data_IF_412791191597
#
_entry.id   IF_412791191597
#
_cell.length_a   1.000
_cell.length_b   1.000
_cell.length_c   1.000
_cell.angle_alpha   90.00
_cell.angle_beta   90.00
_cell.angle_gamma   90.00
#
_symmetry.space_group_name_H-M   'P 1'
#
loop_
_entity.id
_entity.type
_entity.pdbx_description
1 polymer ?
#
# COMPACT_ATOMS: atom_id res chain seq x y z
N UNK A 1 -37.24 -21.14 -33.14
CA UNK A 1 -36.95 -20.26 -31.92
C UNK A 1 -35.60 -21.12 -31.22
N UNK A 2 -34.48 -21.86 -31.48
CA UNK A 2 -33.53 -22.51 -30.92
C UNK A 2 -32.42 -22.36 -31.23
N UNK A 3 -31.77 -21.47 -32.37
CA UNK A 3 -30.65 -20.74 -32.33
C UNK A 3 -30.56 -19.62 -31.51
N UNK A 4 -31.00 -18.86 -30.42
CA UNK A 4 -30.36 -17.79 -29.65
C UNK A 4 -30.14 -18.82 -28.48
N UNK A 5 -30.28 -19.82 -27.73
CA UNK A 5 -29.94 -20.34 -26.91
C UNK A 5 -28.72 -20.73 -26.57
N UNK A 6 -28.27 -21.24 -27.63
CA UNK A 6 -26.64 -21.79 -28.39
C UNK A 6 -25.89 -20.49 -27.67
N UNK A 7 -26.16 -19.27 -29.01
CA UNK A 7 -25.20 -18.11 -28.64
C UNK A 7 -25.57 -17.78 -27.19
N UNK A 8 -26.21 -17.59 -26.46
CA UNK A 8 -26.03 -17.01 -25.03
C UNK A 8 -25.13 -18.04 -24.32
N UNK A 9 -25.16 -19.60 -24.29
CA UNK A 9 -24.24 -20.27 -23.00
C UNK A 9 -23.14 -20.20 -23.93
N UNK A 10 -22.67 -19.72 -25.57
CA UNK A 10 -21.09 -19.90 -25.78
C UNK A 10 -20.26 -18.30 -25.32
N UNK A 11 -21.13 -16.81 -25.12
CA UNK A 11 -21.19 -15.64 -24.97
C UNK A 11 -20.76 -16.33 -23.36
N UNK A 12 -21.55 -17.09 -22.14
CA UNK A 12 -21.61 -17.23 -21.31
C UNK A 12 -20.18 -17.60 -20.95
N UNK A 13 -19.88 -19.26 -21.42
CA UNK A 13 -18.76 -19.98 -21.17
C UNK A 13 -17.24 -19.01 -21.57
N UNK A 14 -17.70 -17.73 -22.87
CA UNK A 14 -16.16 -17.02 -23.43
C UNK A 14 -16.68 -16.39 -21.73
N UNK A 15 -17.49 -15.10 -21.20
CA UNK A 15 -17.70 -14.62 -20.60
C UNK A 15 -16.83 -14.67 -18.61
N UNK A 16 -17.06 -16.32 -18.64
CA UNK A 16 -16.44 -17.04 -17.60
C UNK A 16 -15.41 -17.48 -17.32
N UNK A 17 -14.78 -17.79 -18.76
CA UNK A 17 -13.33 -17.98 -19.14
C UNK A 17 -12.61 -16.65 -18.66
N UNK A 18 -13.22 -15.73 -19.77
CA UNK A 18 -12.03 -14.22 -19.67
C UNK A 18 -12.33 -13.75 -17.92
N UNK A 19 -13.32 -14.10 -17.14
CA UNK A 19 -12.96 -13.96 -15.75
C UNK A 19 -12.01 -14.82 -14.83
N UNK A 20 -12.17 -16.12 -15.43
CA UNK A 20 -10.93 -16.66 -14.45
C UNK A 20 -9.83 -16.52 -14.95
N UNK A 21 -9.16 -15.84 -16.24
CA UNK A 21 -8.16 -15.57 -16.83
C UNK A 21 -7.59 -14.41 -16.18
N UNK A 22 -8.53 -13.70 -16.41
CA UNK A 22 -8.36 -12.05 -15.86
C UNK A 22 -7.45 -11.82 -14.85
N UNK A 23 -7.19 -12.22 -13.92
CA UNK A 23 -6.40 -12.13 -12.66
C UNK A 23 -4.88 -12.39 -13.02
N UNK A 24 -5.45 -13.89 -13.80
CA UNK A 24 -3.65 -14.33 -13.85
C UNK A 24 -3.25 -13.26 -14.75
N UNK A 25 -3.87 -13.24 -16.12
CA UNK A 25 -3.54 -12.60 -17.29
C UNK A 25 -2.52 -11.05 -16.41
N UNK A 26 -3.62 -10.18 -15.59
CA UNK A 26 -3.41 -8.62 -15.07
C UNK A 26 -2.36 -9.14 -14.27
N UNK A 27 -1.99 -10.02 -13.50
CA UNK A 27 -1.01 -10.29 -12.71
C UNK A 27 0.74 -10.60 -13.32
N UNK A 28 0.47 -11.92 -14.40
CA UNK A 28 1.95 -11.70 -15.48
C UNK A 28 2.08 -10.53 -15.71
N UNK A 29 1.14 -9.81 -16.81
CA UNK A 29 1.25 -8.49 -17.24
C UNK A 29 2.18 -7.68 -16.42
N UNK A 30 1.87 -7.02 -15.02
CA UNK A 30 2.29 -6.73 -14.24
C UNK A 30 3.22 -6.37 -13.76
N UNK A 31 3.74 -8.02 -13.50
CA UNK A 31 5.12 -8.46 -13.38
C UNK A 31 6.15 -8.57 -14.18
N UNK A 32 5.60 -8.67 -15.84
CA UNK A 32 6.35 -8.00 -16.71
C UNK A 32 6.54 -6.77 -16.79
N UNK A 33 6.26 -6.39 -16.43
CA UNK A 33 5.86 -4.57 -16.99
C UNK A 33 6.80 -4.06 -15.94
N UNK A 34 7.16 -4.19 -14.36
CA UNK A 34 7.89 -3.95 -13.18
C UNK A 34 9.33 -4.65 -14.04
N UNK A 35 9.29 -5.90 -14.67
CA UNK A 35 10.47 -6.22 -14.28
C UNK A 35 11.43 -5.66 -15.57
N UNK A 36 10.63 -5.51 -16.98
CA UNK A 36 11.22 -4.62 -17.92
C UNK A 36 11.48 -3.08 -17.45
N UNK A 37 10.84 -2.54 -17.34
CA UNK A 37 11.01 -0.80 -17.26
C UNK A 37 12.06 -0.87 -16.58
N UNK A 38 12.19 -1.54 -15.38
CA UNK A 38 13.36 -1.96 -14.29
C UNK A 38 14.73 -2.12 -15.22
N UNK A 39 14.58 -3.04 -15.81
CA UNK A 39 15.61 -3.74 -16.62
C UNK A 39 15.88 -2.42 -17.67
N UNK A 40 15.04 -1.59 -18.16
CA UNK A 40 15.29 -0.39 -18.92
C UNK A 40 15.87 0.51 -18.61
N UNK A 41 16.47 0.65 -16.99
CA UNK A 41 17.03 1.81 -16.43
C UNK A 41 19.14 1.30 -16.03
N UNK A 42 18.33 0.11 -16.81
CA UNK A 42 20.19 -0.58 -16.23
C UNK A 42 20.64 -1.39 -16.98
N UNK A 43 21.03 -0.87 -18.00
CA UNK A 43 21.55 -1.63 -19.36
C UNK A 43 22.76 -2.22 -19.32
N UNK A 44 22.69 -3.72 -18.65
CA UNK A 44 23.48 -4.10 -18.77
C UNK A 44 24.02 -5.04 -20.56
N UNK A 45 23.57 -5.70 -20.41
CA UNK A 45 23.14 -6.56 -22.24
C UNK A 45 22.35 -5.13 -23.11
N UNK A 46 23.13 -4.97 -24.11
CA UNK A 46 22.36 -3.94 -25.35
C UNK A 46 22.90 -5.04 -26.62
N UNK A 47 21.77 -5.37 -27.53
CA UNK A 47 21.52 -5.41 -28.79
C UNK A 47 21.35 -4.67 -29.72
N UNK A 48 22.58 -4.40 -30.65
CA UNK A 48 22.24 -3.23 -32.06
C UNK A 48 21.92 -3.97 -32.69
N UNK A 49 20.56 -3.70 -33.55
CA UNK A 49 20.06 -4.38 -34.80
C UNK A 49 20.71 -3.58 -35.66
N UNK A 50 19.99 -4.42 -37.15
CA UNK A 50 20.66 -3.93 -38.69
C UNK A 50 20.57 -2.11 -38.76
N UNK A 51 19.84 -1.64 -38.14
CA UNK A 51 19.03 -0.58 -38.04
C UNK A 51 19.66 0.46 -37.14
N UNK A 52 20.58 0.22 -36.37
CA UNK A 52 21.33 0.73 -35.56
C UNK A 52 20.86 1.39 -34.31
N UNK A 53 19.87 0.67 -33.70
CA UNK A 53 18.97 0.44 -32.81
C UNK A 53 19.12 -0.14 -31.48
N UNK A 54 19.20 0.38 -30.57
CA UNK A 54 20.06 0.13 -29.49
C UNK A 54 18.57 -0.77 -28.48
N UNK A 55 18.48 -2.19 -28.38
CA UNK A 55 17.52 -2.70 -27.57
C UNK A 55 18.67 -3.38 -26.44
N UNK A 56 17.99 -2.91 -25.13
CA UNK A 56 18.02 -3.18 -23.83
C UNK A 56 17.71 -5.26 -23.62
N UNK A 57 18.24 -5.73 -23.57
CA UNK A 57 18.48 -7.52 -23.52
C UNK A 57 18.84 -8.07 -21.70
N UNK A 58 18.18 -7.40 -21.01
CA UNK A 58 18.95 -7.38 -19.70
C UNK A 58 18.10 -8.83 -19.36
N UNK A 59 16.85 -9.47 -19.68
CA UNK A 59 16.10 -10.78 -19.30
C UNK A 59 16.20 -10.84 -17.59
N UNK A 60 15.69 -9.99 -17.10
CA UNK A 60 15.76 -9.84 -15.16
C UNK A 60 16.93 -9.15 -14.95
N UNK A 61 18.34 -9.79 -15.32
CA UNK A 61 19.27 -9.11 -14.37
C UNK A 61 19.32 -7.85 -13.83
N UNK A 62 18.68 -6.83 -14.77
CA UNK A 62 18.70 -5.33 -14.09
C UNK A 62 18.22 -5.58 -12.57
N UNK A 63 16.96 -5.65 -13.19
CA UNK A 63 16.26 -6.05 -11.76
C UNK A 63 16.45 -7.02 -10.21
N UNK A 64 17.05 -8.25 -10.79
CA UNK A 64 17.86 -8.14 -9.66
C UNK A 64 19.06 -7.57 -9.42
N UNK A 65 20.06 -6.81 -10.07
CA UNK A 65 20.71 -5.85 -9.42
C UNK A 65 20.12 -4.91 -8.67
N UNK A 66 18.87 -4.49 -8.83
CA UNK A 66 18.21 -3.50 -8.50
C UNK A 66 17.84 -3.99 -6.88
N UNK A 67 17.19 -5.11 -6.66
CA UNK A 67 17.21 -6.10 -5.77
C UNK A 67 17.87 -6.32 -4.47
N UNK A 68 19.60 -6.55 -5.08
CA UNK A 68 20.76 -6.49 -4.79
C UNK A 68 21.30 -5.23 -3.84
N UNK A 69 21.25 -4.43 -4.97
CA UNK A 69 21.61 -2.74 -4.25
C UNK A 69 20.21 -2.60 -2.94
N UNK A 70 19.03 -2.73 -3.15
CA UNK A 70 18.10 -2.26 -2.11
C UNK A 70 18.25 -3.09 -0.93
N UNK A 71 18.97 -4.72 -0.82
CA UNK A 71 19.63 -5.38 0.42
C UNK A 71 20.42 -4.71 1.09
N UNK A 72 21.61 -4.56 -0.13
CA UNK A 72 22.68 -3.91 0.74
C UNK A 72 22.56 -2.37 1.05
N UNK A 73 21.95 -1.75 0.67
CA UNK A 73 21.70 -0.10 1.46
C UNK A 73 20.68 -0.45 2.48
N UNK A 74 19.57 -1.72 2.68
CA UNK A 74 18.94 -1.77 3.75
C UNK A 74 19.74 -2.47 4.89
N UNK A 75 20.92 -3.18 4.49
CA UNK A 75 21.65 -3.83 5.30
C UNK A 75 22.63 -2.92 6.27
N UNK A 76 23.33 -2.09 5.48
CA UNK A 76 24.20 -0.59 5.72
C UNK A 76 23.12 0.59 6.21
N UNK A 77 21.65 0.60 5.94
CA UNK A 77 21.00 1.23 6.71
C UNK A 77 20.77 0.95 8.41
N UNK A 78 20.28 -0.46 8.28
CA UNK A 78 20.34 -0.85 9.96
C UNK A 78 21.83 -0.77 11.06
N UNK A 79 22.52 -0.87 10.50
CA UNK A 79 23.89 -0.71 11.46
C UNK A 79 24.37 0.77 11.61
N UNK A 80 24.25 1.68 10.42
CA UNK A 80 24.84 2.69 10.18
C UNK A 80 23.90 4.65 10.43
N UNK A 81 22.44 4.22 9.85
CA UNK A 81 21.34 5.31 9.85
C UNK A 81 20.42 5.30 10.48
N UNK A 82 21.15 4.99 11.95
CA UNK A 82 20.42 5.99 13.02
C UNK A 82 21.10 7.40 13.39
N UNK A 83 20.44 8.41 12.22
CA UNK A 83 20.49 9.85 12.42
C UNK A 83 21.50 10.55 11.57
N UNK A 84 22.49 9.77 11.38
CA UNK A 84 23.91 10.58 10.25
C UNK A 84 23.46 10.50 8.58
N UNK A 85 23.06 10.28 8.23
CA UNK A 85 22.78 10.12 6.69
C UNK A 85 21.01 10.85 6.63
N UNK A 86 20.58 10.44 7.40
CA UNK A 86 19.14 10.90 7.30
C UNK A 86 19.41 12.48 7.18
N UNK A 87 19.91 13.10 8.57
CA UNK A 87 19.98 14.52 8.34
C UNK A 87 21.08 15.15 7.99
N UNK A 88 22.12 14.29 7.23
CA UNK A 88 23.18 15.02 6.09
C UNK A 88 21.70 15.23 4.83
N UNK A 89 21.38 14.27 4.48
CA UNK A 89 19.66 14.60 3.37
C UNK A 89 19.44 15.51 3.73
N UNK A 90 18.38 15.77 4.97
CA UNK A 90 17.80 16.32 5.60
C UNK A 90 18.74 17.83 5.34
N UNK A 91 19.63 18.25 5.88
CA UNK A 91 20.24 19.37 5.24
C UNK A 91 20.58 19.28 3.87
N UNK A 92 20.70 19.17 2.79
CA UNK A 92 20.70 19.04 1.85
C UNK A 92 19.36 19.27 0.72
N UNK A 93 18.40 18.60 1.35
CA UNK A 93 16.94 18.89 0.74
C UNK A 93 16.59 20.16 1.19
N UNK A 94 17.25 20.48 2.43
CA UNK A 94 16.77 21.87 3.18
C UNK A 94 17.09 22.97 2.37
N UNK A 95 18.26 23.28 2.07
CA UNK A 95 18.44 24.03 1.14
C UNK A 95 18.19 24.39 -0.26
N UNK A 96 17.30 23.25 -0.58
CA UNK A 96 16.89 23.67 -2.20
C UNK A 96 15.33 23.67 -2.36
N UNK A 97 14.75 24.98 -2.28
CA UNK A 97 13.59 25.42 -2.11
C UNK A 97 12.75 25.05 -3.04
N UNK A 98 11.18 24.01 -2.66
CA UNK A 98 10.52 23.27 -3.47
C UNK A 98 10.65 21.84 -3.58
N UNK A 99 11.83 21.59 -3.09
CA UNK A 99 12.00 19.84 -3.06
C UNK A 99 11.82 19.72 -2.00
N UNK A 100 11.92 20.54 -0.64
CA UNK A 100 11.56 20.26 0.60
C UNK A 100 10.18 19.37 0.99
N UNK A 101 9.50 19.96 0.63
CA UNK A 101 7.98 19.63 0.91
C UNK A 101 7.58 18.45 -0.08
N UNK A 102 8.51 17.80 -1.50
CA UNK A 102 8.19 16.71 -1.99
C UNK A 102 8.14 16.32 -1.33
N UNK A 103 9.89 16.12 -1.03
CA UNK A 103 10.62 15.18 0.01
C UNK A 103 9.97 14.87 1.05
N UNK A 104 9.91 15.62 2.01
CA UNK A 104 8.96 15.94 3.36
C UNK A 104 7.58 14.98 3.46
N UNK A 105 7.14 15.36 2.48
CA UNK A 105 5.17 14.76 2.38
C UNK A 105 5.50 13.32 1.99
N UNK A 106 6.52 12.73 0.91
CA UNK A 106 6.82 11.35 0.64
C UNK A 106 7.51 10.74 1.64
N UNK A 107 8.57 11.41 2.44
CA UNK A 107 8.86 10.24 3.72
C UNK A 107 7.81 10.64 4.69
N UNK A 108 6.97 11.54 5.08
CA UNK A 108 6.27 11.46 6.41
C UNK A 108 4.95 10.20 6.01
N UNK A 109 4.91 10.13 4.60
CA UNK A 109 3.88 9.49 4.02
C UNK A 109 4.43 7.64 4.69
N UNK A 110 5.81 7.63 3.78
CA UNK A 110 6.67 6.55 4.29
C UNK A 110 6.67 6.10 5.33
N UNK A 111 6.97 6.83 6.42
CA UNK A 111 7.07 6.93 7.73
C UNK A 111 5.44 6.60 8.66
N UNK A 112 4.33 6.95 8.23
CA UNK A 112 3.20 6.39 8.47
C UNK A 112 2.93 4.85 8.46
N UNK A 113 3.49 4.32 6.90
CA UNK A 113 3.79 2.96 6.70
C UNK A 113 4.36 1.82 7.71
N UNK A 114 5.69 2.67 7.73
CA UNK A 114 6.57 1.45 7.33
C UNK A 114 7.69 2.14 8.89
N UNK A 115 7.30 2.86 9.28
CA UNK A 115 8.16 3.41 10.81
C UNK A 115 8.06 2.28 11.92
N UNK A 116 9.08 2.37 12.68
CA UNK A 116 9.06 1.85 14.08
C UNK A 116 7.59 2.19 15.15
N UNK A 117 7.25 3.59 14.66
CA UNK A 117 6.21 4.42 15.23
C UNK A 117 4.91 4.09 13.81
N UNK A 118 4.72 2.57 13.62
CA UNK A 118 3.40 2.19 12.97
C UNK A 118 2.04 2.75 13.50
N UNK A 119 1.94 3.53 12.68
CA UNK A 119 0.20 4.75 12.76
C UNK A 119 -0.57 4.31 12.85
N UNK A 120 -0.65 2.85 12.45
CA UNK A 120 -2.38 1.89 11.82
C UNK A 120 -2.16 0.47 12.71
N UNK A 121 -1.34 0.67 14.06
CA UNK A 121 -1.53 -0.69 14.68
C UNK A 121 -2.80 -0.84 15.55
N UNK A 122 -3.78 0.37 15.72
CA UNK A 122 -4.62 0.22 16.83
C UNK A 122 -5.52 0.46 15.92
N UNK A 123 -6.07 -0.72 15.49
CA UNK A 123 -7.51 -0.98 14.90
C UNK A 123 -8.82 -0.47 15.66
N UNK A 124 -9.81 0.11 15.29
CA UNK A 124 -10.78 -0.16 16.10
C UNK A 124 -12.11 0.26 15.52
N UNK A 125 -13.25 -0.14 16.18
CA UNK A 125 -14.30 0.98 15.87
C UNK A 125 -14.60 1.93 16.23
N UNK A 126 -15.59 2.66 14.93
CA UNK A 126 -15.58 4.11 15.60
C UNK A 126 -17.25 4.18 15.24
N UNK A 127 -17.66 4.83 16.11
CA UNK A 127 -19.12 5.27 16.12
C UNK A 127 -18.55 7.11 15.79
N UNK A 128 -19.57 7.18 14.38
CA UNK A 128 -18.98 8.39 14.52
C UNK A 128 -20.27 9.11 14.10
N UNK A 129 -21.30 8.69 13.82
CA UNK A 129 -22.54 9.08 13.57
C UNK A 129 -23.67 9.20 14.38
N UNK A 130 -23.04 9.03 15.56
CA UNK A 130 -24.29 9.03 17.25
C UNK A 130 -25.63 8.45 17.19
N UNK A 131 -25.82 7.26 15.57
CA UNK A 131 -26.33 6.44 16.00
C UNK A 131 -25.68 4.67 15.60
N UNK A 132 -26.02 3.63 16.16
CA UNK A 132 -25.30 2.73 16.18
C UNK A 132 -24.40 1.97 15.05
N UNK A 133 -24.24 3.25 14.32
CA UNK A 133 -23.08 2.67 12.64
C UNK A 133 -21.79 2.55 13.29
N UNK A 134 -21.26 1.46 13.14
CA UNK A 134 -20.25 1.44 13.64
C UNK A 134 -18.80 1.47 12.05
N UNK A 135 -17.72 2.10 11.69
CA UNK A 135 -17.02 2.20 10.76
C UNK A 135 -15.70 1.96 11.65
N UNK A 136 -14.97 1.01 10.42
CA UNK A 136 -13.71 -0.08 11.27
C UNK A 136 -12.57 1.07 10.49
N UNK A 137 -11.62 1.31 11.67
CA UNK A 137 -10.64 2.28 11.16
C UNK A 137 -9.91 2.33 12.16
N UNK A 138 -8.71 3.17 12.26
CA UNK A 138 -6.92 3.08 12.91
C UNK A 138 -7.16 4.69 13.48
N UNK A 139 -6.50 4.32 15.05
CA UNK A 139 -5.99 5.45 16.07
C UNK A 139 -4.84 6.04 14.99
N UNK A 140 -4.90 7.36 14.59
CA UNK A 140 -3.42 7.76 14.48
C UNK A 140 -2.74 8.68 15.32
N UNK A 141 -4.15 9.26 16.12
CA UNK A 141 -3.48 9.97 17.22
C UNK A 141 -4.29 9.94 18.42
N UNK A 142 -3.52 9.60 19.70
CA UNK A 142 -4.24 9.37 21.12
C UNK A 142 -4.61 10.39 21.91
N UNK A 143 -3.92 11.20 21.52
CA UNK A 143 -4.33 12.75 22.57
C UNK A 143 -4.58 14.24 21.32
N UNK A 144 -5.75 15.02 21.56
CA UNK A 144 -5.85 15.96 21.00
C UNK A 144 -5.72 17.32 21.40
N UNK A 145 -5.59 17.22 22.62
CA UNK A 145 -5.17 18.56 23.62
C UNK A 145 -4.41 19.46 22.64
N UNK A 146 -3.79 19.48 22.05
CA UNK A 146 -2.83 20.67 21.50
C UNK A 146 -4.21 21.47 20.23
N UNK A 147 -5.53 20.86 20.56
CA UNK A 147 -6.56 21.29 19.56
C UNK A 147 -7.57 21.50 20.69
N UNK A 148 -7.13 21.77 22.09
CA UNK A 148 -7.91 22.15 23.00
C UNK A 148 -9.33 20.59 23.03
N UNK A 149 -8.62 19.72 22.49
CA UNK A 149 -9.95 18.85 22.84
C UNK A 149 -9.51 17.66 23.65
N UNK A 150 -9.84 17.64 24.80
CA UNK A 150 -9.27 16.18 25.87
C UNK A 150 -10.10 15.25 25.51
N UNK A 151 -9.59 14.32 26.14
CA UNK A 151 -10.36 12.99 25.84
C UNK A 151 -11.02 12.45 24.39
N UNK A 152 -9.99 13.54 23.71
CA UNK A 152 -10.63 12.69 22.01
C UNK A 152 -9.65 12.14 21.20
N UNK A 153 -10.08 11.57 20.41
CA UNK A 153 -8.58 10.86 19.45
C UNK A 153 -8.55 10.92 18.15
N UNK A 154 -7.66 10.88 16.95
CA UNK A 154 -7.84 10.76 15.45
C UNK A 154 -8.22 9.60 14.93
N UNK A 155 -8.88 9.45 14.46
CA UNK A 155 -8.80 8.19 13.84
C UNK A 155 -9.15 8.51 12.05
N UNK A 156 -8.42 7.35 11.30
CA UNK A 156 -8.33 7.19 10.16
C UNK A 156 -9.47 6.09 9.86
N UNK A 157 -10.19 6.24 8.82
CA UNK A 157 -11.00 5.84 8.34
C UNK A 157 -11.08 5.25 7.11
N UNK A 158 -10.17 4.37 6.34
CA UNK A 158 -10.46 4.10 4.83
C UNK A 158 -11.84 3.38 4.36
N UNK A 159 -11.85 4.32 3.05
CA UNK A 159 -13.05 3.68 2.38
C UNK A 159 -12.89 2.32 1.38
N UNK A 160 -13.99 1.81 1.20
CA UNK A 160 -13.83 0.69 0.09
C UNK A 160 -12.71 0.62 -1.16
N UNK A 161 -12.58 -0.10 -1.50
CA UNK A 161 -11.45 0.03 -3.04
C UNK A 161 -10.84 0.95 -3.14
N UNK A 162 -10.47 1.63 -2.16
CA UNK A 162 -9.06 2.89 -1.79
C UNK A 162 -8.49 3.03 -0.47
N UNK A 163 -7.10 3.53 -0.62
CA UNK A 163 -6.13 3.50 0.59
C UNK A 163 -6.35 5.12 1.21
N UNK A 164 -7.03 5.80 0.13
CA UNK A 164 -8.12 6.93 0.37
C UNK A 164 -9.01 7.10 1.96
N UNK A 165 -9.13 7.85 2.49
CA UNK A 165 -10.10 7.54 3.65
C UNK A 165 -10.31 8.84 4.49
N UNK A 166 -10.89 9.45 5.03
CA UNK A 166 -11.31 10.29 6.05
C UNK A 166 -10.36 10.25 7.83
N UNK A 167 -10.21 11.48 8.13
CA UNK A 167 -9.60 11.19 9.85
C UNK A 167 -10.96 12.28 10.48
N UNK A 168 -11.42 10.95 11.44
CA UNK A 168 -12.31 11.85 12.51
C UNK A 168 -11.59 12.22 13.98
N UNK A 169 -12.15 12.96 14.57
CA UNK A 169 -11.75 14.06 15.68
C UNK A 169 -13.13 13.32 16.85
N UNK A 170 -13.07 12.41 17.43
CA UNK A 170 -13.86 11.87 18.26
C UNK A 170 -13.75 11.57 19.86
N UNK A 171 -14.77 11.68 20.57
CA UNK A 171 -14.33 10.98 22.19
C UNK A 171 -13.84 9.82 22.62
N UNK A 172 -12.99 9.31 23.19
CA UNK A 172 -12.63 8.12 22.92
C UNK A 172 -13.93 7.12 23.65
N UNK A 173 -14.84 7.74 24.50
CA UNK A 173 -16.06 6.98 24.51
C UNK A 173 -16.51 6.04 23.30
N UNK A 174 -16.99 7.12 21.62
CA UNK A 174 -16.70 6.15 20.76
C UNK A 174 -16.38 5.34 20.20
N UNK A 175 -14.93 4.88 20.60
CA UNK A 175 -13.81 3.95 20.18
C UNK A 175 -13.87 2.73 20.73
N UNK A 176 -14.12 1.43 19.63
CA UNK A 176 -14.31 0.36 20.31
C UNK A 176 -12.53 -0.16 19.67
N UNK A 177 -11.91 -0.48 21.06
CA UNK A 177 -10.73 -1.39 20.01
C UNK A 177 -11.11 -2.64 20.05
N UNK A 178 -10.59 -3.27 18.66
CA UNK A 178 -10.40 -4.46 18.03
C UNK A 178 -9.07 -5.29 17.79
N UNK A 179 -9.19 -6.54 18.93
CA UNK A 179 -8.23 -7.18 19.48
C UNK A 179 -7.98 -8.32 18.77
N UNK A 180 -9.01 -9.13 18.28
CA UNK A 180 -9.12 -10.16 18.11
C UNK A 180 -8.21 -10.58 16.49
N UNK A 181 -8.33 -9.07 15.62
CA UNK A 181 -7.87 -9.13 14.32
C UNK A 181 -6.79 -8.28 14.05
N UNK A 182 -5.77 -8.55 13.42
CA UNK A 182 -4.71 -8.00 13.16
C UNK A 182 -5.10 -6.87 12.12
N UNK A 183 -4.04 -5.54 11.85
CA UNK A 183 -4.18 -4.15 11.14
C UNK A 183 -4.47 -4.62 10.04
N UNK A 184 -3.48 -5.53 9.57
CA UNK A 184 -3.48 -5.70 7.92
C UNK A 184 -4.94 -6.62 7.99
N UNK A 185 -5.39 -7.51 8.68
CA UNK A 185 -6.49 -8.06 8.39
C UNK A 185 -7.97 -6.96 8.25
N UNK A 186 -8.20 -6.00 9.19
CA UNK A 186 -8.42 -4.93 9.85
C UNK A 186 -8.85 -3.68 8.17
N UNK A 187 -7.55 -3.97 7.69
CA UNK A 187 -6.95 -2.55 6.34
C UNK A 187 -7.90 -3.64 5.34
N UNK A 188 -7.25 -5.01 5.06
CA UNK A 188 -8.03 -5.76 3.90
C UNK A 188 -9.29 -5.60 3.95
N UNK A 189 -10.26 -5.88 5.25
CA UNK A 189 -11.52 -6.19 5.23
C UNK A 189 -12.31 -4.62 4.92
N UNK A 190 -11.69 -3.47 5.45
CA UNK A 190 -12.65 -2.35 5.23
C UNK A 190 -12.09 -1.86 3.84
N UNK A 191 -11.02 -2.23 2.92
CA UNK A 191 -10.56 -1.53 1.89
C UNK A 191 -11.22 -2.39 0.52
N UNK A 192 -11.76 -3.81 0.99
CA UNK A 192 -12.57 -4.52 0.57
C UNK A 192 -14.18 -4.15 0.19
N UNK A 193 -14.51 -3.64 1.29
CA UNK A 193 -15.82 -3.45 1.54
C UNK A 193 -16.65 -3.96 2.60
N UNK A 194 -15.80 -5.11 3.32
CA UNK A 194 -16.56 -6.01 4.35
C UNK A 194 -16.57 -7.49 3.69
N UNK A 195 -15.87 -7.59 2.00
CA UNK A 195 -16.02 -8.79 1.08
C UNK A 195 -15.47 -9.88 2.07
N UNK A 196 -14.11 -9.63 2.20
CA UNK A 196 -13.11 -10.86 2.96
C UNK A 196 -13.39 -11.17 4.51
N UNK A 197 -13.58 -12.46 4.02
CA UNK A 197 -13.45 -12.91 5.48
C UNK A 197 -12.17 -12.75 6.61
N UNK A 198 -12.79 -12.20 7.62
CA UNK A 198 -11.55 -12.17 8.57
C UNK A 198 -11.06 -13.11 9.13
N UNK A 199 -10.13 -13.70 9.64
CA UNK A 199 -9.68 -15.25 10.12
C UNK A 199 -9.45 -14.28 11.55
N UNK A 200 -9.34 -15.06 12.69
CA UNK A 200 -9.07 -15.09 13.90
C UNK A 200 -8.06 -15.26 13.91
N UNK A 201 -7.33 -14.80 15.05
CA UNK A 201 -5.14 -15.39 14.82
C UNK A 201 -5.44 -16.07 16.48
N UNK A 202 -6.35 -16.19 17.13
CA UNK A 202 -6.56 -17.09 18.18
C UNK A 202 -6.61 -18.62 17.80
N UNK A 203 -7.17 -18.90 16.77
CA UNK A 203 -7.58 -20.47 16.03
C UNK A 203 -6.22 -21.01 16.00
N UNK A 204 -5.27 -20.17 14.78
CA UNK A 204 -4.02 -21.38 14.57
C UNK A 204 -2.90 -21.00 15.82
N UNK A 205 -3.11 -20.99 17.18
CA UNK A 205 -2.08 -21.39 18.36
C UNK A 205 -2.35 -22.62 18.61
#
# INVERSE_FOLDING_TARGET
MEKGFKYKKLLQYFLQGLLVLAPITITAYALYFVVSTIDGWIPIFTHVDEQGVVHVQNYGVGFVLIILVLIVIGYFSSFFITGRILSFMDKLMQKTPGLKHIYSTTRDFFEAFAGDKKKFTQNVLANVDDNDVWRMGFITRNDMSDFGLKDFVAVYIPMAYSVAGNVYIIPKSRVKPINNISSAQTMKFAVSGGVTHVEDEDKNK
#
